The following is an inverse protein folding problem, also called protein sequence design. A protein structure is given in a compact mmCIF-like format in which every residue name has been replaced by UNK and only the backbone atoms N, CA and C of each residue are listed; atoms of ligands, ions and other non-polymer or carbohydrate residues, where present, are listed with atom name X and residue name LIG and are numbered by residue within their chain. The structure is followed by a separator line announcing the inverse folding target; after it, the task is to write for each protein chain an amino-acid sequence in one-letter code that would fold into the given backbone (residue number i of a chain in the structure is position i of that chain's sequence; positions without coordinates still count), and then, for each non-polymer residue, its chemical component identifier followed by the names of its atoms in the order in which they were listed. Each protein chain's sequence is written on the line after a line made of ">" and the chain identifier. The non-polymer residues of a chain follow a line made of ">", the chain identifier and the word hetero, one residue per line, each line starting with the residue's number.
data_IF_534731059170
#
_entry.id   IF_534731059170
#
_cell.length_a   1.000
_cell.length_b   1.000
_cell.length_c   1.000
_cell.angle_alpha   90.00
_cell.angle_beta   90.00
_cell.angle_gamma   90.00
#
_symmetry.space_group_name_H-M   'P 1'
#
loop_
_entity.id
_entity.type
_entity.pdbx_description
1 polymer ?
#
# COMPACT_ATOMS: atom_id res chain seq x y z
N UNK A 1 49.89 39.24 29.79
CA UNK A 1 48.93 38.03 30.09
C UNK A 1 47.39 38.15 29.68
N UNK A 2 47.28 39.48 29.63
CA UNK A 2 45.90 39.87 29.33
C UNK A 2 45.54 39.07 27.83
N UNK A 3 46.17 39.22 26.82
CA UNK A 3 46.05 38.77 25.88
C UNK A 3 45.87 37.56 25.38
N UNK A 4 46.39 36.59 26.36
CA UNK A 4 46.49 34.97 26.09
C UNK A 4 45.22 34.88 26.59
N UNK A 5 44.29 35.40 27.71
CA UNK A 5 43.27 34.85 28.37
C UNK A 5 41.77 34.97 27.22
N UNK A 6 42.04 36.36 26.30
CA UNK A 6 41.01 36.44 25.75
C UNK A 6 40.81 35.09 24.36
N UNK A 7 41.74 35.06 23.58
CA UNK A 7 41.99 33.99 22.77
C UNK A 7 41.54 32.35 23.20
N UNK A 8 41.90 31.92 24.34
CA UNK A 8 41.62 30.71 24.94
C UNK A 8 39.78 30.42 24.87
N UNK A 9 39.20 31.90 25.33
CA UNK A 9 37.63 32.14 25.60
C UNK A 9 37.19 32.10 24.30
N UNK A 10 37.64 33.04 23.20
CA UNK A 10 37.01 32.40 22.03
C UNK A 10 37.08 30.85 21.04
N UNK A 11 38.12 29.80 21.63
CA UNK A 11 38.30 29.05 21.28
C UNK A 11 37.09 27.94 22.11
N UNK A 12 36.71 28.04 22.81
CA UNK A 12 36.12 27.53 24.02
C UNK A 12 34.66 27.65 23.86
N UNK A 13 34.17 28.23 23.09
CA UNK A 13 33.05 29.17 22.82
C UNK A 13 32.43 28.52 21.47
N UNK A 14 33.60 28.42 20.53
CA UNK A 14 33.69 27.97 18.89
C UNK A 14 33.49 25.69 19.32
N UNK A 15 34.24 25.50 19.91
CA UNK A 15 34.11 24.00 20.41
C UNK A 15 32.34 23.64 20.97
N UNK A 16 32.14 24.69 21.79
CA UNK A 16 30.65 24.19 22.28
C UNK A 16 29.25 24.53 21.47
N UNK A 17 29.68 25.56 20.14
CA UNK A 17 28.44 25.76 19.52
C UNK A 17 28.43 24.67 18.42
N UNK A 18 29.96 24.22 18.22
CA UNK A 18 29.89 23.09 16.70
C UNK A 18 29.47 21.67 17.52
N UNK A 19 29.43 21.20 19.31
CA UNK A 19 29.08 19.90 19.41
C UNK A 19 27.45 20.22 19.98
N UNK A 20 26.86 21.29 19.91
CA UNK A 20 25.84 21.37 20.21
C UNK A 20 24.50 21.37 18.66
N UNK A 21 25.36 21.69 18.12
CA UNK A 21 24.66 21.57 16.66
C UNK A 21 24.68 20.07 16.02
N UNK A 22 26.11 18.97 16.55
CA UNK A 22 25.79 18.17 15.98
C UNK A 22 25.27 17.19 17.30
N UNK A 23 24.62 17.28 18.02
CA UNK A 23 23.64 16.91 19.25
C UNK A 23 22.08 16.92 18.81
N UNK A 24 21.89 18.21 18.09
CA UNK A 24 20.58 18.60 17.50
C UNK A 24 20.74 18.06 16.58
N UNK A 25 21.42 18.09 15.53
CA UNK A 25 21.31 17.05 13.83
C UNK A 25 21.14 15.45 14.72
N UNK A 26 21.93 15.07 15.85
CA UNK A 26 21.37 13.17 15.75
C UNK A 26 20.28 13.09 16.66
N UNK A 27 19.60 14.35 17.63
CA UNK A 27 18.27 14.04 17.78
C UNK A 27 17.41 14.22 17.16
N UNK A 28 17.34 15.29 15.44
CA UNK A 28 16.75 15.90 14.84
C UNK A 28 16.62 14.09 14.04
N UNK A 29 17.19 13.53 13.34
CA UNK A 29 17.49 12.00 13.23
C UNK A 29 16.85 11.03 14.08
N UNK A 30 17.10 11.03 14.99
CA UNK A 30 16.59 9.96 16.27
C UNK A 30 15.20 10.28 16.15
N UNK A 31 14.54 11.46 15.76
CA UNK A 31 13.19 12.12 16.12
C UNK A 31 12.47 11.45 14.95
N UNK A 32 12.91 11.97 13.76
CA UNK A 32 12.22 11.44 12.34
C UNK A 32 12.64 10.14 12.49
N UNK A 33 13.62 9.00 13.08
CA UNK A 33 13.79 7.66 12.77
C UNK A 33 12.35 7.07 13.82
N UNK A 34 12.15 7.47 14.87
CA UNK A 34 11.05 6.97 15.44
C UNK A 34 9.56 7.45 15.33
N UNK A 35 9.55 8.05 14.30
CA UNK A 35 8.24 8.72 13.45
C UNK A 35 7.90 8.19 12.23
N UNK A 36 8.76 7.14 12.10
CA UNK A 36 8.84 6.32 10.43
C UNK A 36 8.29 4.98 10.65
N UNK A 37 7.95 4.44 10.52
CA UNK A 37 7.78 3.04 10.30
C UNK A 37 8.12 2.07 8.81
N UNK A 38 8.46 0.77 8.93
CA UNK A 38 8.45 0.58 7.75
C UNK A 38 7.19 -0.25 6.84
N UNK A 39 7.15 0.43 5.21
CA UNK A 39 5.95 -0.19 4.60
C UNK A 39 6.11 -2.04 4.21
N UNK A 40 5.05 -1.77 4.71
CA UNK A 40 4.56 -3.16 3.93
C UNK A 40 4.48 -3.64 2.35
N UNK A 41 5.27 -4.47 1.70
CA UNK A 41 5.08 -4.21 0.45
C UNK A 41 4.43 -6.16 0.17
N UNK A 42 3.38 -6.43 -0.60
CA UNK A 42 2.75 -7.37 -0.78
C UNK A 42 3.39 -8.16 -2.04
N UNK A 43 3.31 -9.40 -1.77
CA UNK A 43 3.37 -10.24 -3.10
C UNK A 43 2.34 -11.49 -3.26
N UNK A 44 2.15 -11.85 -4.43
CA UNK A 44 1.02 -12.87 -4.32
C UNK A 44 1.43 -14.04 -5.50
N UNK A 45 1.61 -15.31 -5.32
CA UNK A 45 1.69 -16.36 -6.21
C UNK A 45 0.62 -17.06 -7.42
N UNK A 46 0.65 -17.15 -8.83
CA UNK A 46 -0.16 -17.46 -9.20
C UNK A 46 0.64 -17.90 -11.03
N UNK A 47 -0.09 -18.39 -11.75
CA UNK A 47 0.15 -18.67 -13.14
C UNK A 47 -0.49 -17.20 -13.73
N UNK A 48 0.00 -16.44 -13.77
CA UNK A 48 -1.03 -14.62 -14.27
C UNK A 48 -0.64 -14.82 -16.10
N UNK A 49 -0.04 -14.99 -16.67
CA UNK A 49 0.77 -15.29 -17.71
C UNK A 49 0.28 -16.68 -18.66
N UNK A 50 -0.30 -17.49 -18.10
CA UNK A 50 -1.28 -18.81 -18.57
C UNK A 50 0.01 -19.47 -18.96
N UNK A 51 1.32 -19.46 -18.88
CA UNK A 51 2.53 -20.23 -19.10
C UNK A 51 2.75 -21.72 -18.47
N UNK A 52 1.43 -22.00 -17.53
CA UNK A 52 1.61 -23.06 -16.23
C UNK A 52 2.78 -23.11 -15.35
N UNK A 53 3.53 -22.23 -15.58
CA UNK A 53 4.49 -21.81 -14.24
C UNK A 53 4.28 -20.69 -13.21
N UNK A 54 4.78 -20.82 -12.02
CA UNK A 54 4.30 -19.59 -11.51
C UNK A 54 4.91 -18.92 -11.35
N UNK A 55 4.22 -17.39 -11.49
CA UNK A 55 5.12 -16.42 -11.26
C UNK A 55 4.53 -15.67 -10.02
N UNK A 56 5.53 -14.53 -9.76
CA UNK A 56 5.19 -13.58 -8.61
C UNK A 56 4.76 -12.43 -9.39
N UNK A 57 3.48 -11.74 -8.35
CA UNK A 57 3.61 -10.65 -8.81
C UNK A 57 3.87 -9.65 -7.41
N UNK A 58 4.51 -8.38 -7.64
CA UNK A 58 5.10 -7.63 -5.96
C UNK A 58 4.82 -6.41 -6.64
N UNK A 59 4.49 -5.55 -4.75
CA UNK A 59 4.07 -4.24 -4.84
C UNK A 59 5.18 -3.75 -4.75
N UNK A 60 4.74 -2.57 -5.23
CA UNK A 60 6.56 -1.38 -4.98
C UNK A 60 6.16 -0.32 -5.12
N UNK A 61 6.55 0.65 -4.22
CA UNK A 61 6.11 1.45 -2.99
C UNK A 61 7.27 2.93 -3.62
N UNK A 62 7.19 3.18 -4.78
CA UNK A 62 8.13 4.07 -5.62
C UNK A 62 7.96 5.90 -5.52
N UNK A 63 9.20 6.86 -5.30
CA UNK A 63 9.43 7.96 -5.16
C UNK A 63 9.56 8.29 -7.07
N UNK A 64 8.79 9.03 -7.01
CA UNK A 64 9.45 9.90 -8.65
C UNK A 64 9.79 10.90 -8.24
N UNK A 65 9.99 11.46 -7.15
CA UNK A 65 10.71 12.36 -6.54
C UNK A 65 12.03 12.09 -7.02
N UNK A 66 12.70 11.16 -5.99
CA UNK A 66 13.76 10.85 -5.60
C UNK A 66 14.49 9.67 -6.66
N UNK A 67 12.90 8.97 -8.13
CA UNK A 67 13.35 7.72 -8.41
C UNK A 67 14.04 6.11 -7.67
N UNK A 68 13.64 6.36 -6.82
CA UNK A 68 13.81 4.84 -5.92
C UNK A 68 12.68 4.43 -5.18
N UNK A 69 12.47 3.22 -4.84
CA UNK A 69 11.93 2.59 -3.95
C UNK A 69 11.46 3.53 -2.45
N UNK A 70 10.49 2.98 -1.86
CA UNK A 70 10.09 3.94 -0.62
C UNK A 70 10.02 2.48 0.17
N UNK A 71 10.85 2.50 1.00
CA UNK A 71 11.00 1.67 1.77
C UNK A 71 10.37 1.83 3.66
N UNK A 72 10.56 2.97 4.17
CA UNK A 72 9.93 3.95 5.23
C UNK A 72 8.89 4.72 4.71
N UNK A 73 7.73 5.43 5.68
CA UNK A 73 7.24 6.40 5.65
C UNK A 73 6.37 7.15 6.70
N UNK A 74 6.44 8.30 7.49
CA UNK A 74 6.01 8.87 8.59
C UNK A 74 4.72 7.70 8.99
N UNK A 75 5.06 7.23 10.36
CA UNK A 75 4.22 6.96 11.15
C UNK A 75 2.61 7.40 11.17
N UNK A 76 1.55 7.05 10.85
CA UNK A 76 0.31 7.80 11.27
C UNK A 76 -0.05 7.61 12.97
N UNK A 77 0.21 6.17 13.59
CA UNK A 77 -0.46 6.71 14.97
C UNK A 77 0.94 7.93 15.37
N UNK A 78 2.08 8.44 15.04
CA UNK A 78 3.01 8.98 15.68
C UNK A 78 2.62 10.19 15.10
N UNK A 79 2.56 10.89 13.44
CA UNK A 79 2.36 12.00 13.02
C UNK A 79 1.10 12.02 12.86
N UNK A 80 0.71 13.84 12.34
CA UNK A 80 -0.43 14.00 12.00
C UNK A 80 -1.04 13.46 10.63
N UNK A 81 -1.86 13.60 10.25
CA UNK A 81 -2.52 12.76 8.99
C UNK A 81 -2.29 14.00 7.91
N UNK A 82 -2.46 14.68 8.03
CA UNK A 82 -2.47 15.74 7.00
C UNK A 82 -0.83 15.42 6.58
N UNK A 83 0.11 15.81 8.03
CA UNK A 83 1.96 15.46 7.48
C UNK A 83 2.00 14.67 6.66
N UNK A 84 1.43 13.27 7.19
CA UNK A 84 1.64 11.70 6.55
C UNK A 84 1.06 12.34 5.01
N UNK A 85 -0.04 12.67 4.78
CA UNK A 85 -0.77 12.49 2.98
C UNK A 85 0.06 13.58 2.47
N UNK A 86 0.57 14.83 3.08
CA UNK A 86 1.53 15.55 2.34
C UNK A 86 2.84 14.93 2.09
N UNK A 87 3.21 14.44 2.90
CA UNK A 87 4.58 13.61 2.83
C UNK A 87 4.63 12.85 1.32
N UNK A 88 3.76 11.78 1.08
CA UNK A 88 3.37 10.88 0.31
C UNK A 88 3.12 11.69 -1.15
N UNK A 89 2.50 12.92 -1.04
CA UNK A 89 2.39 14.04 -2.26
C UNK A 89 3.56 14.34 -2.62
N UNK A 90 4.41 14.93 -1.68
CA UNK A 90 5.44 15.43 -1.98
C UNK A 90 6.55 14.57 -2.43
N UNK A 91 5.94 13.46 -1.99
CA UNK A 91 7.44 12.06 -2.89
C UNK A 91 7.07 12.05 -4.21
N UNK A 92 5.53 12.50 -4.54
CA UNK A 92 5.16 11.71 -6.18
C UNK A 92 5.12 10.62 -6.15
N UNK A 93 4.47 10.13 -5.18
CA UNK A 93 4.51 8.41 -4.64
C UNK A 93 3.98 7.83 -5.81
N UNK A 94 4.65 6.41 -6.03
CA UNK A 94 3.55 5.51 -6.85
C UNK A 94 3.14 4.22 -6.32
N UNK A 95 2.51 3.69 -6.12
CA UNK A 95 2.05 2.02 -5.88
C UNK A 95 2.26 1.60 -6.40
N UNK A 96 2.84 0.43 -7.46
CA UNK A 96 2.89 -0.08 -8.47
C UNK A 96 2.73 -1.66 -8.48
N UNK A 97 2.28 -2.60 -9.23
CA UNK A 97 2.20 -4.21 -9.65
C UNK A 97 3.10 -4.38 -10.59
N UNK A 98 4.00 -5.23 -10.67
CA UNK A 98 4.94 -5.74 -11.37
C UNK A 98 4.86 -7.67 -11.46
N UNK A 99 5.07 -7.87 -12.66
CA UNK A 99 5.50 -9.30 -12.61
C UNK A 99 6.84 -9.60 -12.57
N UNK A 100 7.93 -10.51 -11.83
CA UNK A 100 9.04 -10.69 -11.91
C UNK A 100 9.80 -10.70 -13.74
N UNK A 101 9.10 -10.49 -14.58
CA UNK A 101 9.76 -10.93 -15.92
C UNK A 101 9.58 -9.73 -16.79
N UNK A 102 10.91 -9.59 -17.56
CA UNK A 102 11.19 -8.98 -18.39
C UNK A 102 10.00 -8.26 -19.33
N UNK A 103 9.75 -7.09 -19.54
CA UNK A 103 8.80 -6.85 -20.66
C UNK A 103 7.18 -6.99 -20.29
N UNK A 104 6.63 -7.17 -19.06
CA UNK A 104 5.69 -7.27 -18.66
C UNK A 104 5.02 -5.84 -18.23
N UNK A 105 3.59 -5.38 -18.29
CA UNK A 105 3.47 -3.81 -18.18
C UNK A 105 3.49 -3.45 -16.58
N UNK A 106 3.82 -2.67 -16.05
CA UNK A 106 3.86 -1.90 -14.93
C UNK A 106 2.30 -1.70 -14.66
N UNK A 107 1.73 -1.96 -13.85
CA UNK A 107 0.05 -1.96 -13.40
C UNK A 107 0.33 -0.67 -12.02
N UNK A 108 0.06 0.80 -12.64
CA UNK A 108 0.07 1.82 -12.02
C UNK A 108 -0.87 1.94 -11.09
N UNK A 109 -1.13 2.52 -9.60
CA UNK A 109 -2.08 2.96 -8.65
C UNK A 109 -2.48 4.03 -7.89
N UNK A 110 -1.34 4.96 -8.32
CA UNK A 110 -1.21 6.13 -7.99
C UNK A 110 -0.53 6.11 -6.62
N UNK A 111 -0.74 7.45 -5.79
CA UNK A 111 -0.16 7.53 -4.92
C UNK A 111 -1.46 6.84 -3.55
N UNK A 112 -0.86 6.70 -2.36
CA UNK A 112 -1.02 5.77 -1.65
C UNK A 112 -0.40 5.04 -0.30
N UNK A 113 -0.91 4.70 0.47
CA UNK A 113 0.28 4.31 1.61
C UNK A 113 0.52 2.70 0.82
N UNK A 114 -0.39 1.99 0.96
CA UNK A 114 0.09 0.58 0.23
C UNK A 114 -0.89 -0.12 -0.18
N UNK A 115 -1.27 -1.06 -0.40
CA UNK A 115 -2.78 -2.13 0.05
C UNK A 115 -3.01 -2.60 1.19
N UNK A 116 -4.04 -2.58 1.19
CA UNK A 116 -4.46 -3.93 2.20
C UNK A 116 -4.41 -4.81 2.11
N UNK A 117 -4.48 -5.58 0.89
CA UNK A 117 -4.63 -6.91 0.31
C UNK A 117 -3.92 -6.83 -1.12
N UNK A 118 -3.74 -8.03 -1.56
CA UNK A 118 -2.64 -8.73 -3.08
C UNK A 118 -3.63 -9.79 -3.02
N UNK A 119 -4.68 -10.58 -3.15
CA UNK A 119 -4.99 -11.97 -3.77
C UNK A 119 -5.03 -12.50 -4.78
N UNK A 120 -4.54 -13.83 -4.62
CA UNK A 120 -4.55 -14.37 -6.14
C UNK A 120 -5.96 -15.37 -6.09
N UNK A 121 -7.12 -14.95 -7.01
CA UNK A 121 -8.43 -15.20 -6.99
C UNK A 121 -8.73 -16.29 -7.63
N UNK A 122 -7.59 -17.05 -8.51
CA UNK A 122 -7.30 -18.22 -9.65
C UNK A 122 -7.87 -17.62 -10.87
N UNK A 123 -7.95 -18.53 -11.78
CA UNK A 123 -8.84 -18.70 -13.38
C UNK A 123 -10.09 -18.42 -12.98
N UNK A 124 -11.06 -17.52 -12.90
CA UNK A 124 -12.57 -17.31 -12.80
C UNK A 124 -12.78 -17.24 -14.04
N UNK A 125 -12.36 -16.63 -14.74
CA UNK A 125 -12.90 -16.05 -16.32
C UNK A 125 -12.71 -17.47 -17.52
N UNK A 126 -11.61 -18.27 -16.80
CA UNK A 126 -11.65 -20.19 -17.73
C UNK A 126 -10.68 -19.65 -18.62
N UNK A 127 -9.84 -18.99 -18.99
CA UNK A 127 -8.70 -18.06 -19.80
C UNK A 127 -7.99 -19.17 -19.81
N UNK A 128 -7.41 -19.43 -18.22
CA UNK A 128 -5.97 -20.26 -18.05
C UNK A 128 -5.19 -19.51 -17.48
N UNK A 129 -5.49 -18.24 -16.75
CA UNK A 129 -4.44 -17.40 -16.51
C UNK A 129 -5.22 -16.98 -14.80
N UNK A 130 -4.28 -17.04 -14.00
CA UNK A 130 -5.03 -16.39 -12.49
C UNK A 130 -5.30 -15.14 -12.63
N UNK A 131 -6.08 -14.19 -12.16
CA UNK A 131 -7.22 -13.37 -11.45
C UNK A 131 -6.27 -12.84 -10.66
N UNK A 132 -6.05 -11.05 -9.76
CA UNK A 132 -5.20 -10.74 -8.54
C UNK A 132 -7.08 -9.87 -8.26
N UNK A 133 -7.02 -9.98 -7.43
CA UNK A 133 -7.51 -9.17 -6.73
C UNK A 133 -6.99 -8.22 -5.96
N UNK A 134 -7.35 -7.05 -5.18
CA UNK A 134 -6.68 -5.93 -4.26
C UNK A 134 -7.71 -4.77 -3.95
N UNK A 135 -7.30 -4.37 -2.74
CA UNK A 135 -7.08 -3.22 -1.75
C UNK A 135 -6.40 -2.27 -1.59
N UNK A 136 -6.39 -0.88 -2.74
CA UNK A 136 -5.39 0.53 -2.11
C UNK A 136 -5.70 0.67 -1.07
N UNK A 137 -4.88 0.98 0.27
CA UNK A 137 -5.06 1.76 1.08
C UNK A 137 -4.67 3.49 1.09
N UNK A 138 -5.60 4.20 0.65
CA UNK A 138 -6.02 5.67 -0.25
C UNK A 138 -5.35 6.46 1.20
N UNK A 139 -4.70 7.69 1.29
CA UNK A 139 -4.66 9.20 1.40
C UNK A 139 -5.67 9.95 1.93
N UNK A 140 -7.09 8.98 2.15
CA UNK A 140 -8.57 10.13 2.34
C UNK A 140 -8.99 9.42 3.39
N UNK A 141 -10.02 10.45 3.61
CA UNK A 141 -11.10 10.23 5.07
C UNK A 141 -12.17 9.14 4.64
N UNK A 142 -12.05 8.19 3.48
CA UNK A 142 -13.33 7.91 3.22
C UNK A 142 -13.15 6.50 3.80
N UNK A 143 -14.31 6.10 4.57
CA UNK A 143 -14.68 4.89 4.84
C UNK A 143 -14.73 3.85 4.11
N UNK A 144 -14.77 4.34 2.31
CA UNK A 144 -15.12 3.13 1.55
C UNK A 144 -13.89 2.80 1.18
N UNK A 145 -13.59 1.95 0.29
CA UNK A 145 -12.43 1.44 -0.68
C UNK A 145 -13.15 0.60 -1.81
N UNK A 146 -12.35 0.33 -2.89
CA UNK A 146 -12.65 -0.47 -4.07
C UNK A 146 -11.85 -1.51 -4.41
N UNK A 147 -12.53 -2.56 -3.90
CA UNK A 147 -11.67 -3.69 -4.54
C UNK A 147 -11.93 -3.37 -6.14
N UNK A 148 -10.74 -3.97 -7.00
CA UNK A 148 -10.13 -3.94 -8.25
C UNK A 148 -9.37 -5.36 -8.72
N UNK A 149 -10.26 -5.71 -9.57
CA UNK A 149 -10.13 -7.38 -9.87
C UNK A 149 -9.51 -7.33 -11.38
N UNK A 150 -8.20 -7.77 -11.42
CA UNK A 150 -7.38 -7.17 -12.64
C UNK A 150 -7.10 -9.03 -13.25
N UNK A 151 -6.85 -8.75 -14.37
CA UNK A 151 -5.88 -9.88 -15.48
C UNK A 151 -5.53 -9.18 -16.09
N UNK A 152 -4.06 -10.26 -16.49
CA UNK A 152 -2.89 -10.10 -17.56
C UNK A 152 -3.03 -10.69 -18.60
N UNK A 153 -3.76 -9.60 -19.83
CA UNK A 153 -4.06 -9.82 -21.28
C UNK A 153 -2.79 -9.59 -22.33
N UNK A 154 -2.17 -10.63 -22.61
CA UNK A 154 -0.96 -10.21 -23.61
C UNK A 154 -0.13 -9.18 -23.08
N UNK A 155 0.38 -9.16 -22.31
CA UNK A 155 1.30 -8.75 -21.26
C UNK A 155 0.80 -7.25 -20.46
N UNK A 156 -0.85 -6.85 -20.98
CA UNK A 156 -1.24 -5.81 -20.41
C UNK A 156 -2.17 -5.95 -19.60
N UNK A 157 -2.81 -5.12 -18.74
CA UNK A 157 -3.33 -5.31 -16.94
C UNK A 157 -4.69 -4.72 -17.77
N UNK A 158 -5.71 -5.51 -17.54
CA UNK A 158 -7.15 -5.61 -17.65
C UNK A 158 -8.00 -5.53 -16.23
N UNK A 159 -8.34 -4.01 -15.99
CA UNK A 159 -9.40 -4.35 -15.16
C UNK A 159 -11.01 -4.97 -15.75
N UNK A 160 -11.19 -6.08 -14.86
CA UNK A 160 -12.16 -6.89 -15.22
C UNK A 160 -13.49 -6.60 -14.57
N UNK A 161 -13.45 -6.08 -12.89
CA UNK A 161 -14.16 -6.08 -11.95
C UNK A 161 -14.10 -4.74 -11.14
N UNK A 162 -14.48 -3.69 -10.46
CA UNK A 162 -14.89 -3.19 -9.65
C UNK A 162 -16.07 -3.32 -8.88
N UNK A 163 -15.93 -2.98 -6.89
CA UNK A 163 -17.08 -2.60 -6.25
C UNK A 163 -16.71 -2.46 -5.27
N UNK A 164 -17.49 -1.58 -4.11
CA UNK A 164 -17.36 -0.78 -3.06
C UNK A 164 -17.05 -2.09 -1.87
N UNK A 165 -15.97 -1.67 -0.91
CA UNK A 165 -15.86 -2.37 0.29
C UNK A 165 -15.84 -0.99 1.49
N UNK A 166 -15.87 -2.13 2.61
CA UNK A 166 -16.23 -0.67 4.07
C UNK A 166 -14.70 -1.11 4.68
N UNK A 167 -14.08 -0.08 4.95
CA UNK A 167 -12.79 -0.09 5.72
C UNK A 167 -12.61 -0.95 6.89
N UNK A 168 -13.96 -1.13 7.65
CA UNK A 168 -13.76 -2.00 8.54
C UNK A 168 -13.82 -3.65 8.40
N UNK A 169 -13.80 -3.66 6.70
CA UNK A 169 -13.55 -5.17 6.86
C UNK A 169 -11.72 -5.29 6.49
N UNK A 170 -11.19 -4.46 6.73
CA UNK A 170 -9.70 -4.48 7.30
C UNK A 170 -9.34 -3.99 8.82
N UNK A 171 -10.05 -3.77 9.64
CA UNK A 171 -9.97 -4.06 11.02
C UNK A 171 -9.36 -4.82 11.57
N UNK A 172 -8.07 -4.40 12.19
CA UNK A 172 -6.95 -5.38 12.76
C UNK A 172 -7.02 -5.80 14.29
N UNK A 173 -7.02 -6.85 14.94
CA UNK A 173 -7.15 -6.84 15.72
C UNK A 173 -5.75 -6.56 16.88
N UNK A 174 -5.92 -5.95 18.03
CA UNK A 174 -5.49 -5.04 19.04
C UNK A 174 -3.61 -6.43 18.94
N UNK A 175 -2.30 -5.90 18.28
CA UNK A 175 -1.51 -6.46 18.72
C UNK A 175 -1.19 -7.79 17.13
N UNK A 176 -1.91 -7.58 16.10
CA UNK A 176 -1.39 -8.40 14.76
C UNK A 176 -0.47 -7.21 14.21
N UNK A 177 0.25 -7.66 13.34
CA UNK A 177 1.59 -7.11 12.83
C UNK A 177 0.41 -7.44 11.33
N UNK A 178 0.46 -6.91 10.11
CA UNK A 178 -0.13 -6.62 8.69
C UNK A 178 -0.49 -8.05 8.54
N UNK A 179 -2.01 -7.99 8.74
CA UNK A 179 -2.67 -9.51 8.41
C UNK A 179 -2.28 -9.52 6.66
N UNK A 180 -1.87 -11.06 6.45
CA UNK A 180 -1.70 -11.26 4.68
C UNK A 180 -3.46 -12.02 4.66
N UNK A 181 -4.71 -10.72 3.72
CA UNK A 181 -5.86 -11.50 3.44
C UNK A 181 -5.84 -12.13 2.12
N UNK A 182 -6.18 -13.44 2.32
CA UNK A 182 -6.61 -14.37 1.59
C UNK A 182 -8.14 -14.55 1.11
N UNK A 183 -8.85 -13.68 1.62
CA UNK A 183 -10.48 -13.40 1.11
C UNK A 183 -10.52 -12.32 1.89
N UNK A 184 -11.12 -11.42 1.76
CA UNK A 184 -12.12 -10.23 2.16
C UNK A 184 -13.45 -10.53 3.09
N UNK A 185 -13.37 -10.90 4.20
CA UNK A 185 -14.56 -11.50 5.41
C UNK A 185 -16.14 -10.02 4.49
N UNK A 186 -17.19 -10.82 4.23
CA UNK A 186 -18.13 -10.27 4.32
C UNK A 186 -18.29 -9.48 2.29
N UNK A 187 -16.64 -9.54 1.88
CA UNK A 187 -17.15 -8.80 0.68
C UNK A 187 -16.28 -9.26 -0.92
N UNK A 188 -15.66 -10.39 -0.22
CA UNK A 188 -14.77 -11.22 -1.54
C UNK A 188 -14.52 -12.24 -0.88
N UNK A 189 -14.90 -13.21 -1.11
CA UNK A 189 -14.85 -14.77 -0.40
C UNK A 189 -14.97 -16.14 -1.28
N UNK A 190 -14.35 -17.28 -0.78
CA UNK A 190 -14.91 -18.25 -1.73
C UNK A 190 -15.42 -19.34 -0.77
N UNK A 191 -16.55 -19.79 -1.56
CA UNK A 191 -17.80 -20.51 -0.70
C UNK A 191 -17.62 -21.74 -1.96
N UNK A 192 -17.72 -23.35 -1.79
CA UNK A 192 -17.54 -24.15 -1.92
C UNK A 192 -17.16 -23.95 -3.69
N UNK A 193 -15.83 -23.78 -3.31
CA UNK A 193 -15.04 -23.88 -4.94
C UNK A 193 -15.36 -22.32 -5.62
N UNK A 194 -16.38 -21.68 -5.24
CA UNK A 194 -16.67 -19.97 -6.40
C UNK A 194 -16.53 -19.30 -5.27
N UNK A 195 -15.96 -17.89 -5.45
CA UNK A 195 -15.78 -16.61 -5.36
C UNK A 195 -17.17 -15.86 -5.44
N UNK A 196 -17.74 -15.45 -4.41
CA UNK A 196 -18.60 -14.60 -4.11
C UNK A 196 -18.22 -13.12 -4.02
N UNK A 197 -18.69 -12.25 -3.91
CA UNK A 197 -18.64 -10.74 -3.64
C UNK A 197 -19.54 -10.19 -3.38
N UNK A 198 -19.90 -8.85 -2.48
CA UNK A 198 -20.78 -8.27 -2.07
C UNK A 198 -20.56 -6.54 -2.53
N UNK A 199 -20.59 -5.94 -3.53
CA UNK A 199 -20.84 -4.80 -3.73
C UNK A 199 -21.50 -3.59 -2.59
N UNK A 200 -20.59 -3.20 -1.82
CA UNK A 200 -21.19 -1.83 -1.11
C UNK A 200 -21.52 -0.45 -1.61
N UNK A 201 -20.93 -0.41 -2.98
CA UNK A 201 -21.59 0.96 -3.53
C UNK A 201 -23.04 1.77 -3.79
N UNK A 202 -23.99 0.40 -3.45
CA UNK A 202 -25.35 0.90 -3.44
C UNK A 202 -25.93 1.28 -1.81
N UNK A 203 -25.28 1.59 -0.74
CA UNK A 203 -25.80 1.18 0.63
C UNK A 203 -25.12 2.65 1.36
N UNK A 204 -24.65 3.92 0.17
CA UNK A 204 -24.28 5.15 1.15
C UNK A 204 -25.30 5.81 1.77
N UNK A 205 -26.52 5.66 1.91
CA UNK A 205 -27.69 6.73 2.91
C UNK A 205 -28.69 5.49 3.04
N UNK A 206 -28.59 3.92 3.22
CA UNK A 206 -29.39 3.05 3.75
C UNK A 206 -29.07 2.62 4.98
N UNK A 207 -29.64 3.07 5.87
CA UNK A 207 -29.96 1.90 7.22
C UNK A 207 -29.46 0.96 7.37
N UNK A 208 -28.83 0.25 8.07
CA UNK A 208 -28.13 -0.79 8.50
C UNK A 208 -28.36 -2.21 8.53
N UNK A 209 -29.98 -2.02 8.12
CA UNK A 209 -30.83 -3.12 8.05
C UNK A 209 -30.54 -4.19 6.45
N UNK A 210 -30.15 -3.53 5.23
CA UNK A 210 -29.96 -4.22 4.30
C UNK A 210 -28.32 -4.56 3.43
N UNK A 211 -27.97 -5.75 4.72
CA UNK A 211 -26.26 -5.62 4.30
C UNK A 211 -27.21 -6.95 3.04
N UNK A 212 -26.73 -6.57 1.34
CA UNK A 212 -26.65 -7.53 0.84
C UNK A 212 -26.00 -8.37 0.92
N UNK A 213 -27.08 -9.22 -0.11
CA UNK A 213 -26.53 -10.78 -0.03
C UNK A 213 -25.43 -10.78 -1.05
N UNK A 214 -24.30 -11.17 -0.79
CA UNK A 214 -22.97 -12.20 -1.84
C UNK A 214 -23.43 -12.37 -3.19
N UNK A 215 -22.85 -12.19 -3.99
CA UNK A 215 -23.60 -12.88 -5.56
C UNK A 215 -21.91 -13.87 -5.96
N UNK A 216 -22.42 -14.40 -6.58
CA UNK A 216 -21.18 -15.46 -7.13
C UNK A 216 -20.68 -14.21 -8.75
N UNK A 217 -19.13 -14.25 -8.59
CA UNK A 217 -17.77 -13.71 -8.97
C UNK A 217 -18.05 -14.24 -10.43
N UNK A 218 -18.56 -13.21 -11.49
CA UNK A 218 -18.35 -13.97 -12.90
C UNK A 218 -17.74 -12.55 -13.43
N UNK A 219 -16.32 -13.12 -14.25
CA UNK A 219 -15.58 -12.20 -14.84
C UNK A 219 -15.43 -12.53 -16.54
N UNK A 220 -15.35 -11.70 -17.36
CA UNK A 220 -15.24 -11.63 -18.07
C UNK A 220 -14.17 -11.79 -19.03
N UNK A 221 -13.59 -12.89 -20.11
CA UNK A 221 -12.10 -13.25 -20.69
C UNK A 221 -11.26 -11.72 -21.11
N UNK A 222 -10.22 -11.99 -21.00
CA UNK A 222 -9.49 -10.94 -21.79
C UNK A 222 -10.50 -11.20 -23.07
N UNK A 223 -10.31 -9.37 -23.32
CA UNK A 223 -10.83 -8.92 -24.77
C UNK A 223 -9.70 -8.68 -25.77
#
# INVERSE_FOLDING_TARGET
>A
MKRLISLLLFFSICYSTKSNEKVEIFENILIAKNNFHKLEKLSVLGDFDGDKKVDTIYQHNFSNLEKKEIDFAPNPMKTDWDEVVKWFYNQDSDITLSLNRKNSEILHLGTAQGLYCLINIGDNNKDRKDEIAFVIDKLDDSRTNTCKIYTLCDGNWQLLKEFGIREDAFDWKKGETQPKFNSIKGYLEKQNNTWMYLDNNQNEYDSAEEVGKMKALRLNKCK
#
